data_IF_981309036830
#
_entry.id   IF_981309036830
#
_cell.length_a   1.000
_cell.length_b   1.000
_cell.length_c   1.000
_cell.angle_alpha   90.00
_cell.angle_beta   90.00
_cell.angle_gamma   90.00
#
_symmetry.space_group_name_H-M   'P 1'
#
loop_
_entity.id
_entity.type
_entity.pdbx_description
1 polymer ?
#
# COMPACT_ATOMS: atom_id res chain seq x y z
N UNK A 1 -20.73 18.59 -4.86
CA UNK A 1 -20.00 17.63 -4.35
C UNK A 1 -18.68 18.43 -3.29
N UNK A 2 -18.47 18.13 -2.31
CA UNK A 2 -17.90 18.56 -1.14
C UNK A 2 -16.49 18.26 -1.56
N UNK A 3 -15.48 18.96 -1.52
CA UNK A 3 -13.78 18.32 -1.41
C UNK A 3 -13.27 17.19 -1.05
N UNK A 4 -13.89 17.06 0.57
CA UNK A 4 -13.66 15.51 1.40
C UNK A 4 -14.11 14.80 1.08
N UNK A 5 -15.25 14.54 0.66
CA UNK A 5 -15.95 13.28 -0.34
C UNK A 5 -15.35 12.60 -1.65
N UNK A 6 -15.04 14.22 -2.17
CA UNK A 6 -14.08 13.68 -3.71
C UNK A 6 -12.44 12.90 -3.12
N UNK A 7 -12.07 13.63 -2.28
CA UNK A 7 -10.64 12.79 -1.51
C UNK A 7 -10.97 11.17 -1.26
N UNK A 8 -11.73 11.07 -0.12
CA UNK A 8 -12.56 10.05 0.08
C UNK A 8 -12.85 9.13 -0.61
N UNK A 9 -13.44 9.49 -1.99
CA UNK A 9 -13.45 8.49 -3.02
C UNK A 9 -12.33 8.12 -3.85
N UNK A 10 -11.69 9.20 -4.09
CA UNK A 10 -10.01 8.56 -4.82
C UNK A 10 -9.77 8.05 -3.38
N UNK A 11 -9.29 8.01 -2.31
CA UNK A 11 -8.57 7.32 -1.34
C UNK A 11 -9.28 5.12 -1.72
N UNK A 12 -10.45 5.32 -1.81
CA UNK A 12 -11.15 4.08 -1.78
C UNK A 12 -10.82 3.61 -3.49
N UNK A 13 -10.70 4.48 -4.21
CA UNK A 13 -10.29 3.98 -5.35
C UNK A 13 -8.95 3.33 -5.44
N UNK A 14 -8.16 4.36 -5.23
CA UNK A 14 -6.76 4.08 -4.37
C UNK A 14 -6.28 2.23 -3.73
N UNK A 15 -7.14 2.45 -2.78
CA UNK A 15 -7.08 1.16 -2.06
C UNK A 15 -7.78 -0.05 -2.97
N UNK A 16 -8.89 -0.34 -3.93
CA UNK A 16 -9.07 -1.06 -4.62
C UNK A 16 -8.19 -1.95 -5.50
N UNK A 17 -7.35 -0.49 -6.20
CA UNK A 17 -6.22 -0.38 -7.13
C UNK A 17 -4.96 -1.70 -6.27
N UNK A 18 -5.09 -1.03 -5.38
CA UNK A 18 -3.52 -1.58 -4.07
C UNK A 18 -4.02 -3.19 -3.89
N UNK A 19 -5.25 -3.55 -3.66
CA UNK A 19 -5.50 -4.56 -2.83
C UNK A 19 -5.65 -5.71 -4.06
N UNK A 20 -6.28 -5.01 -5.13
CA UNK A 20 -6.38 -6.04 -6.44
C UNK A 20 -4.81 -6.32 -7.03
N UNK A 21 -3.92 -5.75 -6.69
CA UNK A 21 -2.43 -5.47 -7.46
C UNK A 21 -1.93 -6.93 -6.31
N UNK A 22 -1.98 -6.85 -4.97
CA UNK A 22 -1.66 -7.27 -3.96
C UNK A 22 -2.14 -9.16 -3.78
N UNK A 23 -3.50 -9.10 -4.25
CA UNK A 23 -4.11 -9.68 -4.41
C UNK A 23 -3.59 -10.77 -5.25
N UNK A 24 -3.30 -10.73 -6.68
CA UNK A 24 -2.67 -11.19 -7.68
C UNK A 24 -1.17 -11.58 -7.20
N UNK A 25 -0.31 -11.06 -6.55
CA UNK A 25 0.94 -11.59 -6.03
C UNK A 25 0.53 -12.46 -5.03
N UNK A 26 -0.23 -12.94 -4.01
CA UNK A 26 -0.59 -13.50 -3.36
C UNK A 26 -1.17 -14.84 -3.36
N UNK A 27 -1.95 -14.68 -4.84
CA UNK A 27 -2.52 -16.07 -5.73
C UNK A 27 -1.49 -16.50 -6.20
N UNK A 28 -0.33 -15.77 -6.99
CA UNK A 28 0.96 -16.26 -7.45
C UNK A 28 2.03 -17.07 -6.27
N UNK A 29 1.83 -16.54 -5.05
CA UNK A 29 2.47 -17.44 -4.22
C UNK A 29 2.03 -18.23 -3.61
N UNK A 30 0.74 -18.33 -3.72
CA UNK A 30 0.06 -19.59 -3.15
C UNK A 30 0.14 -20.66 -4.36
N UNK A 31 0.34 -20.63 -5.29
CA UNK A 31 0.34 -21.41 -6.17
C UNK A 31 2.18 -21.95 -6.82
N UNK A 32 3.15 -20.83 -6.32
CA UNK A 32 4.67 -20.78 -6.65
C UNK A 32 5.92 -20.99 -5.43
N UNK A 33 5.05 -20.19 -4.43
CA UNK A 33 5.84 -20.63 -2.85
C UNK A 33 7.33 -19.80 -3.39
N UNK A 34 7.34 -18.92 -4.24
CA UNK A 34 8.22 -18.31 -4.77
C UNK A 34 8.48 -17.30 -5.35
N UNK A 35 7.70 -16.58 -5.02
CA UNK A 35 7.28 -15.06 -5.67
C UNK A 35 7.57 -13.76 -4.41
N UNK A 36 7.45 -14.17 -3.25
CA UNK A 36 7.15 -12.90 -2.02
C UNK A 36 8.23 -13.38 -1.60
N UNK A 37 8.88 -12.24 -0.79
CA UNK A 37 10.24 -12.61 0.44
C UNK A 37 9.45 -12.96 1.33
N UNK A 38 10.01 -14.16 2.24
CA UNK A 38 9.88 -14.58 3.61
C UNK A 38 10.20 -14.46 4.05
N UNK A 39 9.66 -13.24 5.38
CA UNK A 39 10.15 -12.97 6.75
C UNK A 39 10.04 -14.05 7.84
N UNK A 40 11.05 -14.48 8.00
CA UNK A 40 10.64 -15.62 9.46
C UNK A 40 9.77 -16.90 8.66
N UNK A 41 9.66 -17.27 7.68
CA UNK A 41 8.76 -18.63 7.31
C UNK A 41 7.21 -18.01 6.42
N UNK A 42 7.24 -16.80 6.76
CA UNK A 42 6.13 -15.71 6.55
C UNK A 42 5.95 -15.49 5.28
N UNK A 43 5.03 -15.47 4.46
CA UNK A 43 5.34 -14.67 2.72
C UNK A 43 4.59 -13.07 3.14
N UNK A 44 5.78 -12.36 2.87
CA UNK A 44 5.48 -10.64 3.52
C UNK A 44 4.08 -10.16 2.74
N UNK A 45 3.50 -10.76 1.64
CA UNK A 45 2.27 -10.27 0.89
C UNK A 45 1.09 -10.29 1.37
N UNK A 46 1.30 -11.02 2.45
CA UNK A 46 0.42 -11.36 3.67
C UNK A 46 0.05 -10.07 4.43
N UNK A 47 1.19 -10.14 4.75
CA UNK A 47 0.97 -9.26 5.74
C UNK A 47 0.84 -7.68 5.25
N UNK A 48 1.52 -7.15 3.96
CA UNK A 48 1.44 -6.23 2.91
C UNK A 48 -0.23 -6.48 2.68
N UNK A 49 -0.81 -7.51 2.49
CA UNK A 49 -2.64 -7.38 2.34
C UNK A 49 -3.45 -7.62 3.90
N UNK A 50 -2.38 -8.07 4.64
CA UNK A 50 -3.63 -7.77 5.95
C UNK A 50 -3.60 -5.67 6.56
N UNK A 51 -2.33 -5.65 6.23
CA UNK A 51 -1.91 -4.31 6.61
C UNK A 51 -2.89 -3.18 5.91
N UNK A 52 -3.23 -3.58 4.72
CA UNK A 52 -3.75 -2.54 3.55
C UNK A 52 -5.57 -2.55 3.92
N UNK A 53 -5.87 -3.79 4.49
CA UNK A 53 -7.26 -3.95 4.84
C UNK A 53 -7.50 -3.13 6.27
N UNK A 54 -6.43 -3.34 7.08
CA UNK A 54 -6.57 -2.83 8.60
C UNK A 54 -6.64 -1.18 8.37
N UNK A 55 -5.59 -0.89 7.11
CA UNK A 55 -5.99 1.00 6.63
C UNK A 55 -7.15 1.17 6.36
N UNK A 56 -7.83 -0.09 5.33
CA UNK A 56 -8.75 0.51 4.53
C UNK A 56 -10.43 0.71 5.80
N UNK A 57 -9.87 -0.36 6.63
CA UNK A 57 -11.28 -0.26 7.98
C UNK A 57 -10.62 1.04 8.67
N UNK A 58 -9.49 1.05 8.89
CA UNK A 58 -9.55 2.91 9.81
C UNK A 58 -10.04 3.74 9.04
N UNK A 59 -9.60 4.16 7.83
CA UNK A 59 -10.13 4.90 7.08
C UNK A 59 -12.16 5.20 7.08
N UNK A 60 -12.37 3.78 6.86
CA UNK A 60 -14.02 3.62 7.23
C UNK A 60 -14.49 4.24 8.64
N UNK A 61 -13.86 3.80 9.20
CA UNK A 61 -14.26 4.31 11.11
C UNK A 61 -13.68 5.59 11.29
N UNK A 62 -13.00 6.23 10.18
CA UNK A 62 -12.95 7.83 10.35
C UNK A 62 -11.73 7.75 12.01
N UNK A 63 -11.94 7.03 13.07
CA UNK A 63 -11.43 7.31 13.90
C UNK A 63 -9.99 5.91 14.29
N UNK A 64 -8.74 7.25 14.75
CA UNK A 64 -7.47 6.75 14.34
C UNK A 64 -6.79 7.07 13.81
N UNK A 65 -6.78 8.11 13.10
CA UNK A 65 -6.01 8.89 12.33
C UNK A 65 -4.41 8.16 12.30
N UNK A 66 -3.70 8.06 13.43
CA UNK A 66 -2.73 7.75 13.70
C UNK A 66 -2.61 6.17 13.81
N UNK A 67 -3.61 5.38 13.37
CA UNK A 67 -3.29 4.13 13.21
C UNK A 67 -3.28 3.93 11.84
N UNK A 68 -4.04 4.72 11.04
CA UNK A 68 -3.65 5.28 9.68
C UNK A 68 -2.07 4.92 9.41
N UNK A 69 -1.50 6.41 9.73
CA UNK A 69 -0.51 6.48 9.52
C UNK A 69 0.46 5.37 9.85
N UNK A 70 0.45 4.83 10.99
CA UNK A 70 1.44 3.69 11.84
C UNK A 70 1.15 2.56 10.44
N UNK A 71 0.32 2.30 10.70
CA UNK A 71 0.16 0.96 9.20
C UNK A 71 0.62 1.34 7.84
N UNK A 72 0.36 2.32 7.47
CA UNK A 72 0.55 2.59 6.03
C UNK A 72 2.06 2.81 6.20
N UNK A 73 2.52 3.61 7.41
CA UNK A 73 4.04 3.83 7.70
C UNK A 73 5.14 2.32 7.64
N UNK A 74 4.38 1.28 8.14
CA UNK A 74 5.18 0.02 8.17
C UNK A 74 5.18 -0.38 6.78
N UNK A 75 4.11 -0.59 6.15
CA UNK A 75 3.89 -0.97 4.76
C UNK A 75 4.92 -0.49 3.97
N UNK A 76 4.81 1.28 3.91
CA UNK A 76 6.20 1.59 2.93
C UNK A 76 7.33 1.37 3.29
N UNK A 77 7.62 1.49 4.88
CA UNK A 77 9.17 0.91 5.00
C UNK A 77 9.37 -0.42 4.37
N UNK A 78 8.37 -1.33 4.63
CA UNK A 78 8.61 -3.00 3.77
C UNK A 78 8.63 -2.89 2.47
N UNK A 79 7.84 -1.98 1.90
CA UNK A 79 7.97 -1.74 0.23
C UNK A 79 9.43 -1.05 0.02
N UNK A 80 9.94 -0.54 0.76
CA UNK A 80 11.43 0.65 0.41
C UNK A 80 12.26 -0.49 0.73
N UNK A 81 12.52 -1.11 1.93
CA UNK A 81 13.97 -2.24 2.00
C UNK A 81 13.39 -3.44 0.51
N UNK A 82 12.20 -3.52 0.45
CA UNK A 82 11.57 -4.69 -0.54
C UNK A 82 12.50 -4.14 -2.06
N UNK A 83 12.00 -2.32 -2.31
CA UNK A 83 12.49 -1.89 -3.64
C UNK A 83 14.02 -1.91 -3.60
N UNK A 84 14.64 -1.81 -2.16
CA UNK A 84 16.44 -1.47 -1.95
C UNK A 84 16.72 -3.00 -2.44
N UNK A 85 15.93 -3.71 -1.68
CA UNK A 85 16.74 -5.34 -2.35
C UNK A 85 16.53 -5.71 -3.59
N UNK A 86 15.93 -5.27 -4.43
CA UNK A 86 15.30 -5.33 -5.81
C UNK A 86 16.01 -4.94 -6.30
N UNK A 87 17.17 -3.38 -6.06
CA UNK A 87 17.75 -2.37 -7.52
C UNK A 87 19.41 -3.83 -6.73
N UNK A 88 19.58 -4.11 -5.44
CA UNK A 88 20.73 -4.99 -4.71
C UNK A 88 21.06 -6.14 -5.66
N UNK A 89 20.00 -6.85 -6.43
CA UNK A 89 19.75 -8.31 -7.28
C UNK A 89 19.79 -9.18 -6.21
N UNK A 90 19.48 -9.26 -5.01
CA UNK A 90 19.30 -9.81 -4.05
C UNK A 90 18.11 -10.32 -3.65
N UNK A 91 17.51 -10.18 -4.41
CA UNK A 91 15.60 -10.58 -4.45
C UNK A 91 15.21 -9.85 -6.02
N UNK A 92 14.05 -10.90 -6.82
CA UNK A 92 13.52 -9.98 -8.09
C UNK A 92 12.48 -10.33 -7.74
N UNK A 93 11.21 -8.56 -7.57
CA UNK A 93 10.10 -8.69 -7.30
C UNK A 93 9.63 -9.16 -8.52
N UNK A 94 8.22 -9.35 -8.77
CA UNK A 94 7.57 -10.18 -9.64
C UNK A 94 7.26 -9.19 -10.77
N UNK A 95 7.82 -9.04 -12.54
CA UNK A 95 7.33 -8.14 -13.11
C UNK A 95 5.64 -8.50 -13.16
N UNK A 96 5.59 -6.74 -13.84
CA UNK A 96 3.69 -6.31 -13.71
C UNK A 96 3.78 -6.72 -15.17
N UNK A 97 2.67 -6.69 -15.77
CA UNK A 97 2.30 -7.39 -17.14
C UNK A 97 2.23 -6.03 -18.63
N UNK A 98 2.19 -4.97 -17.95
CA UNK A 98 2.85 -3.74 -18.49
C UNK A 98 4.74 -4.15 -18.06
N UNK A 99 5.81 -4.29 -18.99
CA UNK A 99 6.59 -3.77 -19.43
C UNK A 99 7.87 -3.98 -18.73
N UNK A 100 8.22 -4.85 -17.83
CA UNK A 100 9.15 -5.32 -16.84
C UNK A 100 9.31 -4.28 -15.37
N UNK A 101 8.09 -3.54 -15.45
CA UNK A 101 7.77 -2.31 -14.45
C UNK A 101 7.89 -3.52 -12.90
N UNK A 102 8.94 -3.57 -12.13
CA UNK A 102 8.72 -4.71 -10.74
C UNK A 102 7.13 -3.66 -9.88
N UNK A 103 6.32 -4.68 -9.15
CA UNK A 103 5.21 -4.42 -8.47
C UNK A 103 5.60 -4.25 -7.14
N UNK A 104 7.32 -3.80 -6.55
CA UNK A 104 7.09 -3.45 -5.65
C UNK A 104 7.55 -1.90 -5.76
N UNK A 105 8.29 -1.29 -7.02
CA UNK A 105 7.55 0.08 -7.17
C UNK A 105 6.33 0.59 -7.24
N UNK A 106 5.74 -0.42 -7.70
CA UNK A 106 4.21 0.09 -8.23
C UNK A 106 3.48 0.35 -6.48
N UNK A 107 3.31 -0.88 -5.54
CA UNK A 107 3.29 -0.79 -4.47
C UNK A 107 4.16 0.28 -3.01
N UNK A 108 5.19 0.82 -3.61
CA UNK A 108 5.85 2.00 -2.75
C UNK A 108 5.02 3.45 -3.80
N UNK A 109 4.78 3.47 -4.98
CA UNK A 109 4.16 4.82 -5.21
C UNK A 109 2.58 4.68 -5.01
N UNK A 110 1.84 3.47 -4.63
CA UNK A 110 0.90 3.36 -4.05
C UNK A 110 0.82 3.73 -2.73
N UNK A 111 1.36 3.20 -2.05
CA UNK A 111 1.65 3.50 -0.18
C UNK A 111 1.94 5.32 -0.28
N UNK A 112 2.77 5.50 -1.07
CA UNK A 112 2.95 6.81 -0.69
C UNK A 112 2.05 7.64 -1.66
N UNK A 113 1.46 7.40 -2.27
CA UNK A 113 0.21 8.65 -3.12
C UNK A 113 -1.28 8.80 -1.62
N UNK A 114 -1.36 7.18 -1.36
CA UNK A 114 -1.96 7.40 -0.41
C UNK A 114 -1.71 8.18 0.87
N UNK A 115 -0.61 8.00 1.58
CA UNK A 115 -0.05 8.73 2.89
C UNK A 115 -0.16 10.21 1.95
N UNK A 116 0.33 11.00 0.72
CA UNK A 116 -0.08 12.00 0.31
C UNK A 116 -1.60 12.25 0.06
N UNK A 117 -2.06 11.40 -0.19
CA UNK A 117 -3.86 12.30 -0.01
C UNK A 117 -4.24 12.02 1.09
N UNK A 118 -4.08 11.23 1.92
CA UNK A 118 -4.54 11.67 3.65
C UNK A 118 -4.02 12.87 3.92
N UNK A 119 -2.60 13.35 3.67
CA UNK A 119 -2.20 14.33 4.25
C UNK A 119 -2.58 15.71 3.69
N UNK A 120 -3.38 16.13 2.51
CA UNK A 120 -3.70 16.47 1.86
C UNK A 120 -5.25 16.76 2.64
N UNK A 121 -5.97 15.55 2.53
CA UNK A 121 -7.17 15.64 3.35
C UNK A 121 -7.13 16.38 4.64
N UNK A 122 -6.13 16.02 5.67
CA UNK A 122 -5.73 16.73 6.61
C UNK A 122 -5.42 18.29 6.41
N UNK A 123 -4.92 18.50 5.74
CA UNK A 123 -4.43 19.74 5.62
C UNK A 123 -5.06 20.44 5.34
N UNK A 124 -6.34 20.18 4.31
CA UNK A 124 -7.66 20.97 4.27
C UNK A 124 -8.68 21.17 5.35
N UNK A 125 -8.52 20.26 6.21
CA UNK A 125 -9.47 20.21 7.39
C UNK A 125 -8.73 21.66 8.18
N UNK A 126 -7.43 21.16 8.26
CA UNK A 126 -6.74 22.66 9.23
C UNK A 126 -7.06 24.10 8.25
N UNK A 127 -6.87 24.02 7.17
CA UNK A 127 -7.44 25.18 6.26
C UNK A 127 -8.28 25.69 6.38
N UNK A 128 -9.34 24.81 6.54
CA UNK A 128 -11.15 25.09 6.29
C UNK A 128 -11.28 25.53 7.97
N UNK A 129 -10.51 25.95 8.77
CA UNK A 129 -10.73 26.27 10.17
C UNK A 129 -9.93 26.96 10.71
N UNK A 130 -9.29 28.39 9.45
CA UNK A 130 -9.14 29.45 9.63
C UNK A 130 -9.36 30.57 9.30
#
# INVERSE_FOLDING_TARGET
>A
MTYKQVTSIVIYFFFAVAIKAVMGVVIAEYKTGTVCPKLFNFPLCYIILVFFLIALTTHIINKGITLYYIFLGIVLLITLIASILHISGKFVCPQTVLKGIPKCYYALGLVTGLLLLKYLQFKDIEKGLV
#
